data_IF_922770105927
#
_entry.id   IF_922770105927
#
_cell.length_a   1.000
_cell.length_b   1.000
_cell.length_c   1.000
_cell.angle_alpha   90.00
_cell.angle_beta   90.00
_cell.angle_gamma   90.00
#
_symmetry.space_group_name_H-M   'P 1'
#
loop_
_entity.id
_entity.type
_entity.pdbx_description
1 polymer ?
#
# COMPACT_ATOMS: atom_id res chain seq x y z
N UNK A 1 8.87 -7.84 -11.51
CA UNK A 1 10.40 -7.49 -12.05
C UNK A 1 10.49 -7.97 -12.54
N UNK A 2 12.26 -8.10 -13.18
CA UNK A 2 12.63 -8.85 -13.44
C UNK A 2 14.56 -9.39 -13.05
N UNK A 3 14.39 -10.64 -13.53
CA UNK A 3 15.55 -11.89 -13.32
C UNK A 3 16.82 -11.16 -13.58
N UNK A 4 17.64 -10.71 -12.81
CA UNK A 4 19.58 -10.15 -13.06
C UNK A 4 19.28 -8.91 -12.24
N UNK A 5 18.44 -8.03 -11.85
CA UNK A 5 18.16 -7.10 -10.68
C UNK A 5 19.34 -7.57 -9.87
N UNK A 6 20.21 -6.00 -9.18
CA UNK A 6 20.67 -6.67 -7.80
C UNK A 6 19.66 -6.28 -6.35
N UNK A 7 20.16 -6.96 -5.50
CA UNK A 7 19.59 -6.26 -4.40
C UNK A 7 19.13 -5.16 -3.86
N UNK A 8 20.08 -3.47 -4.26
CA UNK A 8 19.94 -2.40 -3.71
C UNK A 8 18.49 -1.90 -5.43
N UNK A 9 18.52 -2.31 -6.74
CA UNK A 9 17.33 -2.12 -7.72
C UNK A 9 16.32 -2.86 -6.81
N UNK A 10 15.99 -3.76 -6.25
CA UNK A 10 15.11 -4.09 -5.93
C UNK A 10 14.50 -3.62 -4.18
N UNK A 11 15.35 -2.83 -3.87
CA UNK A 11 14.83 -2.34 -2.30
C UNK A 11 14.52 -0.72 -2.71
N UNK A 12 15.16 -0.23 -4.21
CA UNK A 12 14.42 1.21 -4.42
C UNK A 12 13.12 0.82 -4.89
N UNK A 13 12.48 0.07 -5.26
CA UNK A 13 11.13 -1.02 -6.07
C UNK A 13 10.17 -1.10 -4.98
N UNK A 14 10.59 -2.01 -3.99
CA UNK A 14 9.85 -2.60 -3.12
C UNK A 14 9.80 -2.22 -2.27
N UNK A 15 11.07 -1.44 -1.30
CA UNK A 15 11.49 -1.32 -0.19
C UNK A 15 11.76 -2.30 0.60
N UNK A 16 12.25 -2.48 1.84
CA UNK A 16 13.29 -3.16 2.50
C UNK A 16 12.18 -4.53 2.67
N UNK A 17 12.64 -6.04 2.13
CA UNK A 17 12.20 -6.96 2.61
C UNK A 17 11.75 -7.00 4.02
N UNK A 18 10.43 -7.81 4.55
CA UNK A 18 10.05 -8.17 5.90
C UNK A 18 10.91 -9.54 6.47
N UNK A 19 11.08 -10.23 5.91
CA UNK A 19 11.90 -11.26 6.31
C UNK A 19 12.94 -11.62 5.03
N UNK A 20 14.64 -12.25 5.61
CA UNK A 20 15.51 -12.78 4.34
C UNK A 20 15.90 -13.74 5.59
N UNK A 21 16.16 -14.46 4.44
CA UNK A 21 16.18 -15.95 4.83
C UNK A 21 17.44 -16.66 4.20
N UNK A 22 18.81 -16.69 4.93
CA UNK A 22 20.06 -17.61 4.45
C UNK A 22 19.82 -18.65 3.66
N UNK A 23 20.19 -19.11 2.46
CA UNK A 23 20.28 -20.42 2.45
C UNK A 23 21.63 -20.76 2.00
N UNK A 24 22.29 -21.61 2.48
CA UNK A 24 23.12 -22.60 1.99
C UNK A 24 23.43 -23.91 1.32
N UNK A 25 23.71 -24.00 0.79
CA UNK A 25 24.23 -25.50 -0.16
C UNK A 25 25.37 -25.33 -1.06
N UNK A 26 26.26 -26.41 -0.50
CA UNK A 26 27.59 -27.03 -0.80
C UNK A 26 28.41 -25.29 -0.47
N UNK A 27 28.92 -25.18 -1.53
CA UNK A 27 29.50 -23.57 -1.50
C UNK A 27 29.09 -22.33 -2.12
N UNK A 28 27.97 -22.58 -2.29
CA UNK A 28 26.98 -21.44 -2.74
C UNK A 28 25.94 -20.70 -1.46
N UNK A 29 25.99 -19.46 -1.74
CA UNK A 29 24.94 -18.62 -0.92
C UNK A 29 23.81 -18.57 -1.40
N UNK A 30 22.59 -18.28 -0.91
CA UNK A 30 21.78 -17.44 -1.34
C UNK A 30 20.79 -16.65 -0.38
N UNK A 31 19.87 -15.99 -1.00
CA UNK A 31 19.10 -15.53 -0.06
C UNK A 31 17.58 -15.71 -0.54
N UNK A 32 16.58 -15.66 0.26
CA UNK A 32 15.43 -15.49 0.08
C UNK A 32 14.34 -14.32 1.10
N UNK A 33 14.58 -13.79 0.28
CA UNK A 33 13.54 -12.26 0.60
C UNK A 33 12.43 -12.41 0.63
N UNK A 34 11.47 -12.23 1.84
CA UNK A 34 10.06 -12.45 1.60
C UNK A 34 9.70 -11.05 1.34
N UNK A 35 8.18 -10.54 1.21
CA UNK A 35 7.63 -9.24 1.09
C UNK A 35 6.04 -9.98 1.04
N UNK A 36 5.72 -9.24 2.15
CA UNK A 36 4.53 -9.30 2.30
C UNK A 36 4.06 -7.11 2.61
N UNK A 37 3.18 -6.68 1.80
CA UNK A 37 2.64 -5.14 1.58
C UNK A 37 1.19 -4.81 1.61
N UNK A 38 0.81 -4.77 2.55
CA UNK A 38 -0.70 -4.18 2.26
C UNK A 38 -0.92 -3.28 0.78
N UNK A 39 -1.53 -2.75 0.16
CA UNK A 39 -1.41 -2.31 -1.08
C UNK A 39 -2.85 -1.87 -1.23
N UNK A 40 -3.28 -0.82 -1.51
CA UNK A 40 -4.45 -0.33 -2.16
C UNK A 40 -4.25 -0.46 -3.57
N UNK A 41 -5.23 -1.22 -3.45
CA UNK A 41 -5.21 -1.85 -5.58
C UNK A 41 -6.38 -0.77 -6.34
N UNK A 42 -7.18 -0.24 -5.50
CA UNK A 42 -8.20 0.45 -6.07
C UNK A 42 -8.65 1.61 -5.12
N UNK A 43 -9.14 3.37 -5.35
CA UNK A 43 -9.25 3.60 -4.14
C UNK A 43 -10.54 4.96 -5.39
N UNK A 44 -11.49 4.61 -4.77
CA UNK A 44 -12.87 5.57 -5.70
C UNK A 44 -13.85 6.56 -4.29
N UNK A 45 -13.15 7.99 -4.92
CA UNK A 45 -13.74 9.10 -4.16
C UNK A 45 -14.76 9.17 -5.05
N UNK A 46 -16.65 8.80 -4.12
CA UNK A 46 -17.71 9.12 -4.29
C UNK A 46 -18.53 10.49 -3.63
N UNK A 47 -19.01 11.09 -4.51
CA UNK A 47 -20.43 12.04 -3.31
C UNK A 47 -21.45 11.95 -2.87
N UNK A 48 -21.77 11.12 -1.68
CA UNK A 48 -22.77 10.57 -0.55
C UNK A 48 -23.49 12.02 -0.55
N UNK A 49 -23.79 12.65 -0.32
CA UNK A 49 -24.89 14.02 -0.36
C UNK A 49 -24.14 15.82 -0.19
N UNK A 50 -24.65 16.43 0.68
CA UNK A 50 -24.34 17.51 0.98
C UNK A 50 -24.94 17.44 2.24
N UNK A 51 -23.97 18.29 3.19
CA UNK A 51 -24.11 18.59 4.88
C UNK A 51 -24.39 20.48 4.97
N UNK A 52 -25.25 20.87 5.37
CA UNK A 52 -25.46 22.20 5.64
C UNK A 52 -24.13 22.46 7.29
N UNK A 53 -23.44 22.78 6.91
CA UNK A 53 -21.86 23.41 7.75
C UNK A 53 -22.41 24.76 8.04
N UNK A 54 -22.53 25.23 9.56
CA UNK A 54 -22.32 26.76 9.53
C UNK A 54 -21.54 27.31 10.35
N UNK A 55 -20.57 28.41 9.91
CA UNK A 55 -19.43 29.08 10.64
C UNK A 55 -19.97 30.49 11.01
N UNK A 56 -19.69 30.17 12.69
CA UNK A 56 -19.48 32.16 12.61
C UNK A 56 -18.49 32.34 12.93
N UNK A 57 -18.44 33.99 12.72
CA UNK A 57 -17.35 34.42 12.39
C UNK A 57 -17.40 35.44 14.01
N UNK A 58 -16.17 35.16 14.69
CA UNK A 58 -16.17 35.72 16.15
C UNK A 58 -15.82 37.74 16.02
N UNK A 59 -14.80 37.73 14.91
CA UNK A 59 -14.67 39.29 14.87
C UNK A 59 -15.81 39.97 14.26
N UNK A 60 -16.57 39.56 13.18
CA UNK A 60 -18.10 40.37 12.52
C UNK A 60 -19.12 40.07 13.31
N UNK A 61 -19.19 38.77 13.61
CA UNK A 61 -20.95 38.31 14.59
C UNK A 61 -21.48 37.66 13.55
N UNK A 62 -20.61 37.55 12.23
CA UNK A 62 -21.85 37.06 11.25
C UNK A 62 -21.86 34.89 11.31
N UNK A 63 -23.15 35.31 11.73
CA UNK A 63 -23.41 33.59 11.34
C UNK A 63 -23.21 33.02 9.77
N UNK A 64 -22.49 32.18 9.01
CA UNK A 64 -22.61 31.99 7.44
C UNK A 64 -22.76 30.22 7.55
N UNK A 65 -24.47 29.71 6.96
CA UNK A 65 -24.52 28.41 6.60
C UNK A 65 -24.09 28.31 5.10
N UNK A 66 -23.28 27.04 5.05
CA UNK A 66 -22.60 26.54 3.55
C UNK A 66 -23.29 25.18 3.42
N UNK A 67 -23.81 25.01 2.27
CA UNK A 67 -23.64 23.45 1.86
C UNK A 67 -22.27 23.15 1.48
N UNK A 68 -21.81 21.95 1.88
CA UNK A 68 -20.61 20.97 1.60
C UNK A 68 -20.76 19.64 1.34
N UNK A 69 -20.38 19.41 -0.07
CA UNK A 69 -20.40 17.80 -0.15
C UNK A 69 -19.68 17.08 0.49
N UNK A 70 -20.54 16.15 1.07
CA UNK A 70 -19.78 14.58 1.72
C UNK A 70 -18.95 13.59 0.70
N UNK A 71 -17.85 13.52 1.17
CA UNK A 71 -17.28 12.65 0.50
C UNK A 71 -17.42 11.08 1.22
N UNK A 72 -17.43 10.17 0.47
CA UNK A 72 -16.98 8.71 0.71
C UNK A 72 -15.84 8.11 -0.01
N UNK A 73 -15.12 7.51 0.54
CA UNK A 73 -14.05 6.83 0.13
C UNK A 73 -14.16 5.30 0.36
N UNK A 74 -14.12 5.07 -1.02
CA UNK A 74 -13.78 3.18 -0.89
C UNK A 74 -12.59 2.70 -1.05
N UNK A 75 -11.60 2.09 -0.23
CA UNK A 75 -10.38 1.58 -0.85
C UNK A 75 -10.45 -0.22 -1.13
N UNK A 76 -10.58 -0.51 -1.69
CA UNK A 76 -9.88 -1.73 -2.09
C UNK A 76 -8.72 -2.10 -1.89
N UNK A 77 -8.00 -2.87 -0.82
CA UNK A 77 -6.77 -3.47 -0.22
C UNK A 77 -6.77 -4.81 -0.47
N UNK A 78 -5.38 -4.79 -0.93
CA UNK A 78 -4.97 -6.33 -1.35
C UNK A 78 -3.76 -6.50 -0.40
N UNK A 79 -3.16 -7.96 -0.65
CA UNK A 79 -1.60 -8.08 0.16
C UNK A 79 -1.15 -8.34 -0.87
N UNK A 80 0.00 -8.04 -1.37
CA UNK A 80 0.97 -9.06 -2.27
C UNK A 80 2.40 -9.68 -1.11
N UNK A 81 2.17 -11.13 -1.61
CA UNK A 81 3.20 -11.81 -0.68
C UNK A 81 4.09 -12.38 -2.05
N UNK A 82 5.42 -11.55 -1.84
CA UNK A 82 6.57 -11.97 -3.06
C UNK A 82 7.85 -12.79 -1.95
N UNK A 83 7.62 -13.55 -2.91
CA UNK A 83 9.24 -14.65 -2.28
C UNK A 83 10.33 -14.42 -3.58
N UNK A 84 11.21 -13.57 -3.25
CA UNK A 84 12.29 -13.40 -4.12
C UNK A 84 13.67 -14.35 -4.01
N UNK A 85 14.32 -14.74 -4.89
CA UNK A 85 15.26 -15.40 -4.26
C UNK A 85 16.90 -14.20 -5.20
N UNK A 86 17.59 -14.27 -4.08
CA UNK A 86 18.69 -13.71 -4.68
C UNK A 86 20.32 -14.77 -4.59
N UNK A 87 20.77 -15.01 -5.76
CA UNK A 87 22.04 -15.56 -5.27
C UNK A 87 23.46 -15.23 -6.09
N UNK A 88 24.38 -14.51 -5.56
CA UNK A 88 25.82 -13.78 -5.53
C UNK A 88 24.72 -12.51 -5.81
N UNK A 89 24.03 -11.91 -5.04
CA UNK A 89 23.94 -10.57 -5.22
C UNK A 89 22.65 -10.06 -6.17
N UNK A 90 22.34 -10.93 -7.03
CA UNK A 90 21.23 -10.83 -7.79
C UNK A 90 19.90 -11.95 -8.12
N UNK A 91 18.87 -11.26 -8.32
CA UNK A 91 17.40 -11.92 -8.73
C UNK A 91 17.36 -12.92 -9.23
N UNK A 92 17.47 -14.59 -9.19
CA UNK A 92 17.32 -15.44 -9.99
C UNK A 92 15.83 -15.92 -10.07
N UNK A 93 15.46 -15.85 -9.17
CA UNK A 93 13.85 -16.35 -9.34
C UNK A 93 13.22 -15.36 -8.18
N UNK A 94 11.72 -14.93 -8.82
CA UNK A 94 10.47 -14.62 -7.94
C UNK A 94 9.47 -15.61 -8.29
N UNK A 95 8.05 -15.61 -6.67
CA UNK A 95 7.34 -16.41 -7.18
C UNK A 95 5.98 -15.11 -6.27
N UNK A 96 5.28 -14.73 -6.94
CA UNK A 96 4.34 -13.93 -6.17
C UNK A 96 3.03 -14.48 -6.61
N UNK A 97 2.24 -14.58 -4.93
CA UNK A 97 1.02 -15.24 -5.01
C UNK A 97 -0.03 -13.46 -4.86
N UNK A 98 -0.71 -13.42 -5.58
CA UNK A 98 -2.03 -12.84 -4.76
C UNK A 98 -2.40 -13.14 -3.41
N UNK A 99 -2.50 -12.44 -2.29
CA UNK A 99 -3.31 -12.29 -1.03
C UNK A 99 -4.15 -11.50 -1.56
N UNK A 100 -5.65 -11.89 -0.76
CA UNK A 100 -6.60 -12.04 -0.55
C UNK A 100 -7.22 -10.78 -0.75
N UNK A 101 -8.53 -10.57 -1.30
CA UNK A 101 -9.03 -8.46 -1.60
C UNK A 101 -10.03 -8.82 -0.46
N UNK A 102 -9.25 -7.31 0.30
CA UNK A 102 -10.42 -7.14 1.75
C UNK A 102 -10.85 -5.52 1.08
N UNK A 103 -12.37 -5.47 1.49
CA UNK A 103 -12.78 -4.23 1.19
C UNK A 103 -12.93 -3.07 2.47
N UNK A 104 -11.84 -2.17 2.51
CA UNK A 104 -11.63 -1.46 3.72
C UNK A 104 -13.11 -0.20 3.26
N UNK A 105 -14.07 -0.27 3.65
CA UNK A 105 -14.94 0.95 4.17
C UNK A 105 -14.81 2.15 4.69
N UNK A 106 -13.81 3.15 4.60
CA UNK A 106 -13.77 4.21 5.38
C UNK A 106 -14.63 4.79 5.47
N UNK A 107 -15.76 5.42 6.47
CA UNK A 107 -17.18 6.23 6.57
C UNK A 107 -16.17 7.24 6.94
N UNK A 108 -15.99 8.86 6.48
CA UNK A 108 -15.10 9.84 6.62
C UNK A 108 -15.40 9.94 7.73
N UNK A 109 -14.57 10.35 9.08
CA UNK A 109 -14.74 10.47 10.46
C UNK A 109 -16.02 11.67 10.77
N UNK A 110 -16.62 11.54 11.80
CA UNK A 110 -17.32 12.40 12.36
C UNK A 110 -16.05 13.65 12.83
#
# INVERSE_FOLDING_TARGET
MVVGMTEAEVIAILGEPMKVEEVYHDTASAQIWHYEKDVVLSSTIESDGEQERSYYDQKTGVLVTVREPIFRNESIRGKIIAELLFAEGKLVAMKEKEGAREYDVNHGQR
#
